data_IF_735355471912
#
_entry.id   IF_735355471912
#
_cell.length_a   1.000
_cell.length_b   1.000
_cell.length_c   1.000
_cell.angle_alpha   90.00
_cell.angle_beta   90.00
_cell.angle_gamma   90.00
#
_symmetry.space_group_name_H-M   'P 1'
#
loop_
_entity.id
_entity.type
_entity.pdbx_description
1 polymer ?
#
# COMPACT_ATOMS: atom_id res chain seq x y z
N UNK A 1 9.12 -60.82 14.04
CA UNK A 1 9.12 -59.74 14.76
C UNK A 1 10.23 -58.52 14.05
N UNK A 2 10.95 -58.52 12.50
CA UNK A 2 12.20 -57.63 12.23
C UNK A 2 11.38 -55.98 12.27
N UNK A 3 12.51 -55.58 12.80
CA UNK A 3 11.92 -54.42 13.50
C UNK A 3 12.02 -53.16 12.40
N UNK A 4 10.69 -52.91 12.12
CA UNK A 4 10.28 -51.68 11.37
C UNK A 4 11.15 -50.61 12.05
N UNK A 5 11.79 -50.25 13.11
CA UNK A 5 12.44 -49.07 13.64
C UNK A 5 13.67 -49.74 13.37
N UNK A 6 14.55 -50.25 12.43
CA UNK A 6 15.68 -50.16 11.48
C UNK A 6 15.26 -49.48 10.04
N UNK A 7 14.76 -49.48 9.54
CA UNK A 7 14.07 -48.70 8.16
C UNK A 7 13.83 -47.49 8.52
N UNK A 8 13.11 -47.03 10.23
CA UNK A 8 13.33 -45.43 10.15
C UNK A 8 14.39 -44.60 9.90
N UNK A 9 15.35 -45.39 10.00
CA UNK A 9 17.02 -44.57 9.99
C UNK A 9 16.98 -44.04 9.01
N UNK A 10 16.73 -44.88 7.54
CA UNK A 10 16.59 -43.99 6.03
C UNK A 10 15.45 -43.41 6.03
N UNK A 11 14.84 -43.06 6.51
CA UNK A 11 13.81 -41.79 5.85
C UNK A 11 14.77 -40.94 5.71
N UNK A 12 14.69 -40.27 4.22
CA UNK A 12 15.19 -39.13 4.10
C UNK A 12 14.31 -38.08 4.67
N UNK A 13 14.90 -36.66 5.86
CA UNK A 13 14.28 -35.60 5.84
C UNK A 13 13.72 -35.05 5.18
N UNK A 14 12.78 -35.28 4.55
CA UNK A 14 11.66 -34.39 3.57
C UNK A 14 11.68 -33.14 4.11
N UNK A 15 12.31 -32.01 3.32
CA UNK A 15 11.67 -30.64 3.30
C UNK A 15 10.30 -30.35 3.41
N UNK A 16 9.47 -29.97 4.21
CA UNK A 16 8.45 -29.50 3.85
C UNK A 16 8.32 -28.59 2.67
N UNK A 17 7.06 -29.21 1.84
CA UNK A 17 7.42 -28.83 0.06
C UNK A 17 7.46 -29.57 -0.58
N UNK A 18 8.30 -30.92 -0.26
CA UNK A 18 9.22 -31.61 -1.50
C UNK A 18 8.59 -33.35 -1.25
N UNK A 19 7.56 -33.08 -1.00
CA UNK A 19 6.58 -34.40 -0.73
C UNK A 19 6.12 -34.78 -1.94
N UNK A 20 7.60 -35.75 -2.89
CA UNK A 20 6.67 -36.29 -4.18
C UNK A 20 5.94 -37.71 -3.42
N UNK A 21 5.75 -38.25 -4.75
CA UNK A 21 4.68 -39.62 -4.52
C UNK A 21 5.23 -40.46 -3.88
N UNK A 22 6.72 -40.60 -3.67
CA UNK A 22 7.57 -41.78 -3.12
C UNK A 22 7.01 -41.20 -1.48
N UNK A 23 7.55 -40.22 -1.35
CA UNK A 23 7.73 -39.81 0.12
C UNK A 23 6.30 -39.69 0.67
N UNK A 24 5.22 -39.84 0.19
CA UNK A 24 4.09 -39.82 0.13
C UNK A 24 3.53 -41.00 0.59
N UNK A 25 4.22 -42.16 -0.64
CA UNK A 25 4.15 -43.58 -0.30
C UNK A 25 4.85 -44.12 1.12
N UNK A 26 5.78 -43.81 1.08
CA UNK A 26 6.67 -44.27 2.01
C UNK A 26 5.65 -43.85 3.54
N UNK A 27 5.42 -42.53 3.61
CA UNK A 27 5.21 -42.26 5.27
C UNK A 27 3.28 -42.74 4.99
N UNK A 28 2.84 -43.40 4.33
CA UNK A 28 1.93 -43.88 4.11
C UNK A 28 1.91 -45.54 4.55
N UNK A 29 2.57 -46.12 3.92
CA UNK A 29 3.33 -47.35 4.58
C UNK A 29 4.02 -47.66 5.96
N UNK A 30 4.15 -46.72 6.35
CA UNK A 30 4.94 -46.31 8.23
C UNK A 30 3.26 -45.87 8.83
N UNK A 31 2.64 -45.58 8.36
CA UNK A 31 1.30 -45.02 9.47
C UNK A 31 0.20 -46.42 9.82
N UNK A 32 0.63 -47.66 8.86
CA UNK A 32 -0.96 -48.54 9.13
C UNK A 32 0.53 -50.24 9.64
N UNK A 33 0.40 -50.28 10.22
CA UNK A 33 0.90 -51.45 11.41
C UNK A 33 0.49 -53.10 9.90
N UNK A 34 -0.42 -52.95 10.00
CA UNK A 34 -0.84 -54.34 9.50
C UNK A 34 -1.88 -54.23 8.26
N UNK A 35 -1.26 -53.85 7.32
CA UNK A 35 -2.12 -53.77 5.87
C UNK A 35 -1.22 -52.99 4.38
N UNK A 36 -1.17 -54.14 3.93
CA UNK A 36 -0.38 -53.87 2.33
C UNK A 36 -1.73 -52.91 1.76
N UNK A 37 -0.78 -51.27 2.01
CA UNK A 37 -1.73 -50.42 0.71
C UNK A 37 -1.03 -50.27 -0.80
N UNK A 38 -1.73 -50.17 -1.72
CA UNK A 38 -1.19 -50.02 -2.65
C UNK A 38 -1.37 -48.40 -3.36
N UNK A 39 -0.48 -47.53 -3.96
CA UNK A 39 -0.42 -46.31 -4.30
C UNK A 39 -0.74 -46.22 -5.60
N UNK A 40 -1.81 -46.19 -6.18
CA UNK A 40 -1.92 -45.91 -7.97
C UNK A 40 -1.73 -44.08 -7.91
N UNK A 41 -1.68 -44.50 -9.45
CA UNK A 41 -1.83 -43.34 -10.17
C UNK A 41 -2.80 -43.10 -10.89
N UNK A 42 -3.40 -42.35 -11.14
CA UNK A 42 -5.14 -42.35 -12.37
C UNK A 42 -5.33 -40.49 -12.55
N UNK A 43 -5.39 -40.51 -13.90
CA UNK A 43 -5.50 -39.35 -14.36
C UNK A 43 -4.32 -38.38 -13.80
N UNK A 44 -3.51 -38.50 -13.22
CA UNK A 44 -2.11 -37.27 -12.77
C UNK A 44 -2.20 -37.66 -11.02
N UNK A 45 -3.39 -38.01 -10.65
CA UNK A 45 -3.58 -37.83 -9.24
C UNK A 45 -3.19 -38.74 -8.61
N UNK A 46 -2.38 -39.13 -7.36
CA UNK A 46 -2.43 -39.97 -6.54
C UNK A 46 -3.74 -40.76 -5.75
N UNK A 47 -3.68 -41.97 -5.28
CA UNK A 47 -4.91 -42.29 -4.54
C UNK A 47 -4.15 -43.65 -4.00
N UNK A 48 -4.65 -43.95 -2.69
CA UNK A 48 -4.20 -44.97 -1.98
C UNK A 48 -5.23 -46.26 -1.72
N UNK A 49 -4.84 -47.36 -1.98
CA UNK A 49 -6.18 -48.38 -1.94
C UNK A 49 -5.93 -48.80 -0.47
N UNK A 50 -7.23 -48.58 0.62
CA UNK A 50 -7.28 -49.02 2.20
C UNK A 50 -8.25 -49.75 1.69
N UNK A 51 -9.39 -49.90 1.15
CA UNK A 51 -10.41 -51.44 0.51
C UNK A 51 -11.20 -50.50 -0.24
N UNK A 52 -11.50 -48.83 -0.36
CA UNK A 52 -11.63 -47.77 -1.22
C UNK A 52 -10.79 -47.14 -1.51
N UNK A 53 -10.63 -46.98 -3.07
CA UNK A 53 -9.95 -45.34 -3.62
C UNK A 53 -9.62 -44.49 -2.64
N UNK A 54 -8.86 -44.01 -1.63
CA UNK A 54 -8.58 -42.82 -1.07
C UNK A 54 -7.76 -41.68 -2.02
N UNK A 55 -8.22 -40.88 -2.28
CA UNK A 55 -7.29 -39.78 -3.18
C UNK A 55 -6.03 -38.97 -1.29
N UNK A 56 -5.25 -38.87 -2.58
CA UNK A 56 -3.77 -38.42 -1.68
C UNK A 56 -4.18 -36.84 -1.79
N UNK A 57 -4.65 -36.27 -0.97
CA UNK A 57 -4.31 -34.25 -0.79
C UNK A 57 -3.29 -34.09 -1.68
N UNK A 58 -2.71 -33.26 -2.18
CA UNK A 58 -1.61 -32.22 -2.52
C UNK A 58 -1.47 -31.81 -1.31
N UNK A 59 0.16 -31.50 -0.29
CA UNK A 59 0.13 -30.54 0.35
C UNK A 59 0.10 -28.76 0.19
N UNK A 60 -0.34 -27.78 1.29
CA UNK A 60 -0.41 -26.43 1.23
C UNK A 60 1.35 -26.47 0.63
N UNK A 61 0.99 -25.48 0.06
CA UNK A 61 2.62 -25.03 -0.46
C UNK A 61 2.89 -23.93 0.49
N UNK A 62 4.41 -24.12 1.15
CA UNK A 62 4.82 -23.35 2.12
C UNK A 62 4.71 -21.75 1.55
N UNK A 63 4.63 -21.30 2.59
CA UNK A 63 4.65 -19.46 2.22
C UNK A 63 5.49 -18.98 2.91
N UNK A 64 6.70 -18.27 2.52
CA UNK A 64 7.43 -17.53 3.70
C UNK A 64 6.55 -15.72 4.21
N UNK A 65 7.41 -15.28 5.44
CA UNK A 65 6.37 -14.16 5.93
C UNK A 65 6.24 -12.98 4.52
N UNK A 66 5.29 -12.14 4.53
CA UNK A 66 5.32 -11.11 3.78
C UNK A 66 6.20 -10.16 4.42
N UNK A 67 6.59 -9.58 2.65
CA UNK A 67 7.60 -8.65 2.97
C UNK A 67 6.87 -7.36 2.42
N UNK A 68 8.02 -6.84 3.52
CA UNK A 68 7.15 -4.85 3.46
C UNK A 68 8.58 -4.08 2.61
N UNK A 69 7.51 -3.51 1.81
CA UNK A 69 8.26 -2.68 0.91
C UNK A 69 7.93 -0.84 1.06
N UNK A 70 8.63 -0.42 1.04
CA UNK A 70 7.80 1.44 0.77
C UNK A 70 7.43 1.80 -0.17
N UNK A 71 8.31 1.77 -1.41
CA UNK A 71 8.45 2.42 -3.04
C UNK A 71 7.41 1.58 -3.96
N UNK A 72 6.67 1.97 -4.63
CA UNK A 72 6.13 1.51 -6.00
C UNK A 72 7.42 0.18 -6.86
N UNK A 73 8.26 1.07 -6.81
CA UNK A 73 9.82 0.83 -7.76
C UNK A 73 9.95 -0.80 -7.19
N UNK A 74 10.70 -0.57 -5.76
CA UNK A 74 11.00 -1.69 -4.82
C UNK A 74 9.71 -2.66 -5.18
N UNK A 75 8.42 -2.60 -5.22
CA UNK A 75 7.38 -3.92 -5.96
C UNK A 75 7.48 -4.49 -6.73
N UNK A 76 7.76 -3.37 -7.89
CA UNK A 76 8.30 -4.00 -9.70
C UNK A 76 9.65 -4.73 -9.57
N UNK A 77 10.92 -4.20 -8.82
CA UNK A 77 11.95 -4.89 -8.27
C UNK A 77 11.85 -6.63 -8.00
N UNK A 78 10.71 -6.03 -6.81
CA UNK A 78 10.84 -7.54 -6.51
C UNK A 78 10.02 -8.78 -7.31
N UNK A 79 8.83 -8.16 -7.85
CA UNK A 79 8.29 -9.16 -8.66
C UNK A 79 9.19 -9.55 -10.12
N UNK A 80 9.58 -8.69 -10.80
CA UNK A 80 10.41 -8.96 -11.60
C UNK A 80 11.86 -9.90 -11.56
N UNK A 81 12.55 -9.70 -10.50
CA UNK A 81 13.71 -10.57 -9.70
C UNK A 81 13.12 -11.53 -9.32
N UNK A 82 12.11 -12.20 -8.35
CA UNK A 82 11.19 -13.03 -7.34
C UNK A 82 12.81 -13.49 -6.54
N UNK A 83 13.69 -12.39 -5.94
CA UNK A 83 14.55 -12.57 -4.70
C UNK A 83 14.36 -14.25 -3.67
N UNK A 84 12.94 -14.40 -3.69
CA UNK A 84 12.87 -15.61 -2.65
C UNK A 84 12.36 -16.99 -3.51
N UNK A 85 12.88 -16.67 -4.61
CA UNK A 85 11.98 -18.04 -5.46
C UNK A 85 10.51 -18.24 -5.28
N UNK A 86 9.82 -17.41 -4.41
CA UNK A 86 8.37 -17.30 -4.56
C UNK A 86 7.23 -17.64 -5.71
N UNK A 87 7.76 -16.87 -6.35
CA UNK A 87 6.33 -16.31 -7.19
C UNK A 87 6.42 -17.37 -8.14
N UNK A 88 7.53 -18.36 -8.64
CA UNK A 88 7.13 -19.13 -9.54
C UNK A 88 5.88 -20.12 -8.95
N UNK A 89 5.66 -20.32 -7.66
CA UNK A 89 4.80 -21.40 -7.03
C UNK A 89 3.62 -20.97 -7.19
N UNK A 90 3.14 -19.89 -7.48
CA UNK A 90 1.69 -18.97 -7.73
C UNK A 90 1.78 -19.39 -8.96
N UNK A 91 -0.17 -20.15 -9.66
CA UNK A 91 0.14 -19.61 -11.14
C UNK A 91 -0.62 -18.07 -11.66
N UNK A 92 -1.11 -17.65 -10.53
CA UNK A 92 -1.58 -15.78 -10.67
C UNK A 92 -1.22 -15.17 -9.53
N UNK A 93 -0.14 -13.97 -10.31
CA UNK A 93 -0.01 -12.57 -9.07
C UNK A 93 -1.19 -11.52 -9.33
N UNK A 94 -1.68 -11.35 -8.02
CA UNK A 94 -2.71 -9.89 -7.96
C UNK A 94 -1.76 -8.94 -7.48
N UNK A 95 -1.92 -7.94 -8.10
CA UNK A 95 -1.48 -6.54 -7.32
C UNK A 95 -3.19 -5.97 -7.03
N UNK A 96 -2.97 -5.90 -5.98
CA UNK A 96 -4.05 -4.64 -5.69
C UNK A 96 -3.84 -3.59 -4.97
N UNK A 97 -3.99 -2.86 -5.36
CA UNK A 97 -4.02 -1.12 -4.82
C UNK A 97 -5.42 -0.44 -3.63
N UNK A 98 -5.28 -1.10 -2.59
CA UNK A 98 -6.11 -1.24 -1.80
C UNK A 98 -6.52 0.45 -1.25
N UNK A 99 -5.46 1.41 -1.57
CA UNK A 99 -6.02 2.69 -0.71
C UNK A 99 -5.01 3.79 -1.12
N UNK A 100 -4.90 4.99 -1.56
CA UNK A 100 -3.83 5.87 -2.18
C UNK A 100 -2.55 5.87 -1.20
N UNK A 101 -2.30 5.11 -0.13
CA UNK A 101 -0.94 4.33 0.33
C UNK A 101 -0.43 3.25 0.68
N UNK A 102 -1.25 2.39 -0.11
CA UNK A 102 -1.38 0.92 0.24
C UNK A 102 -1.32 -0.05 -0.92
N UNK A 103 -0.51 -0.92 -1.01
CA UNK A 103 -0.32 -1.80 -2.61
C UNK A 103 0.04 -3.31 -1.52
N UNK A 104 -0.75 -4.05 -2.64
CA UNK A 104 -0.79 -5.77 -1.67
C UNK A 104 -0.45 -6.49 -2.75
N UNK A 105 0.85 -7.35 -3.05
CA UNK A 105 1.04 -8.89 -3.73
C UNK A 105 0.29 -9.69 -3.40
N UNK A 106 -0.29 -10.39 -3.90
CA UNK A 106 -1.06 -11.70 -3.38
C UNK A 106 -0.63 -12.59 -4.71
N UNK A 107 0.15 -14.26 -3.92
CA UNK A 107 0.53 -15.00 -4.83
C UNK A 107 -1.52 -15.97 -5.08
N UNK A 108 -1.67 -16.14 -6.14
CA UNK A 108 -2.64 -16.90 -6.06
C UNK A 108 -2.99 -18.43 -6.76
N UNK A 109 -3.17 -19.13 -5.89
CA UNK A 109 -2.86 -21.39 -5.68
C UNK A 109 -4.17 -22.21 -6.07
N UNK A 110 -4.60 -22.23 -6.85
CA UNK A 110 -5.83 -23.35 -6.70
C UNK A 110 -5.71 -24.95 -7.84
N UNK A 111 -5.88 -25.53 -6.69
CA UNK A 111 -5.78 -26.82 -7.22
C UNK A 111 -7.10 -27.42 -6.71
N UNK A 112 -7.41 -29.04 -7.25
CA UNK A 112 -8.55 -29.50 -6.79
C UNK A 112 -8.66 -29.82 -5.00
N UNK A 113 -7.73 -29.56 -4.70
CA UNK A 113 -7.36 -29.87 -2.50
C UNK A 113 -7.55 -28.95 -2.18
N UNK A 114 -6.94 -27.58 -2.76
CA UNK A 114 -7.23 -26.44 -2.03
C UNK A 114 -7.29 -24.80 -2.78
N UNK A 115 -7.66 -23.82 -2.39
CA UNK A 115 -7.63 -23.30 -2.96
C UNK A 115 -6.58 -21.66 -2.12
N UNK A 116 -5.80 -21.28 -2.51
CA UNK A 116 -4.42 -20.15 -1.33
C UNK A 116 -4.45 -18.97 -1.94
N UNK A 117 -4.85 -18.03 -1.52
CA UNK A 117 -4.25 -16.33 -1.87
C UNK A 117 -3.62 -16.14 -0.88
N UNK A 118 -1.97 -16.32 -1.13
CA UNK A 118 -0.95 -15.49 0.13
C UNK A 118 -0.63 -14.24 -0.18
N UNK A 119 -0.46 -13.57 0.64
CA UNK A 119 -0.43 -12.20 0.81
C UNK A 119 1.73 -12.60 0.68
N UNK A 120 2.42 -11.63 -0.61
CA UNK A 120 4.03 -12.06 -0.04
C UNK A 120 4.51 -10.99 0.24
N UNK A 121 4.02 -9.71 -0.67
CA UNK A 121 4.73 -8.81 -0.24
C UNK A 121 3.30 -7.23 0.20
N UNK A 122 3.54 -6.33 0.99
CA UNK A 122 2.85 -4.96 1.29
C UNK A 122 4.15 -3.47 1.29
N UNK A 123 3.29 -3.27 0.42
CA UNK A 123 3.80 -1.74 0.20
C UNK A 123 3.13 -0.79 0.26
N UNK A 124 3.43 0.37 1.26
CA UNK A 124 3.38 1.07 2.18
C UNK A 124 3.90 2.32 2.44
N UNK A 125 3.63 3.79 2.00
CA UNK A 125 4.43 4.48 1.90
C UNK A 125 4.97 4.93 3.54
N UNK A 126 6.20 5.44 3.47
CA UNK A 126 6.31 5.96 4.89
C UNK A 126 6.04 7.79 4.59
N UNK A 127 6.01 8.17 3.94
CA UNK A 127 5.82 9.67 3.84
C UNK A 127 4.46 10.11 4.97
N UNK A 128 5.07 11.53 5.87
CA UNK A 128 4.26 12.20 6.63
C UNK A 128 3.40 13.15 5.91
N UNK A 129 2.30 12.74 5.54
CA UNK A 129 1.07 13.83 5.08
C UNK A 129 0.80 14.85 6.22
N UNK A 130 0.42 16.04 5.50
CA UNK A 130 -0.11 17.39 6.21
C UNK A 130 -1.37 17.28 7.05
N UNK A 131 -1.55 17.43 8.26
CA UNK A 131 -2.93 17.34 8.92
C UNK A 131 -4.02 18.12 8.37
N UNK A 132 -4.50 17.64 7.49
CA UNK A 132 -5.66 18.97 7.46
C UNK A 132 -6.77 19.21 8.58
N UNK A 133 -7.72 19.68 8.57
CA UNK A 133 -8.97 20.43 9.67
C UNK A 133 -8.42 21.03 10.62
N UNK A 134 -6.74 20.61 11.12
CA UNK A 134 -6.40 21.18 12.25
C UNK A 134 -5.46 22.77 12.39
N UNK A 135 -5.69 23.28 13.22
CA UNK A 135 -5.36 25.06 13.65
C UNK A 135 -3.59 24.96 13.94
N UNK A 136 -2.53 25.00 13.51
CA UNK A 136 -1.43 25.27 13.94
C UNK A 136 -0.47 26.58 13.73
N UNK A 137 0.54 26.71 14.20
CA UNK A 137 1.20 28.05 13.75
C UNK A 137 1.41 28.24 12.84
N UNK A 138 1.90 30.10 12.42
CA UNK A 138 2.56 30.60 11.54
C UNK A 138 3.74 30.21 10.95
N UNK A 139 4.67 29.91 11.86
CA UNK A 139 5.84 29.11 11.37
C UNK A 139 5.68 27.64 11.18
N UNK A 140 5.51 26.81 11.98
CA UNK A 140 5.20 25.09 11.98
C UNK A 140 4.09 25.11 10.05
N UNK A 141 3.48 26.08 10.10
CA UNK A 141 2.50 26.25 8.79
C UNK A 141 3.32 26.21 7.44
N UNK A 142 3.99 27.50 7.53
CA UNK A 142 5.28 27.42 6.45
C UNK A 142 6.26 26.71 6.21
N UNK A 143 7.09 26.00 7.39
CA UNK A 143 7.53 24.52 7.25
C UNK A 143 7.08 23.62 6.78
N UNK A 144 5.88 23.53 7.11
CA UNK A 144 4.79 22.02 6.56
C UNK A 144 4.44 22.17 5.08
N UNK A 145 4.05 23.69 4.74
CA UNK A 145 3.80 24.03 3.70
C UNK A 145 5.12 23.88 2.51
N UNK A 146 6.53 24.15 2.93
CA UNK A 146 7.42 23.96 2.30
C UNK A 146 8.14 22.16 2.28
N UNK A 147 8.18 21.10 2.85
CA UNK A 147 8.43 19.89 3.56
C UNK A 147 7.08 19.07 2.97
N UNK A 148 6.18 19.66 2.77
CA UNK A 148 4.99 18.52 2.57
C UNK A 148 3.97 18.63 1.69
N UNK A 149 4.41 20.14 0.90
CA UNK A 149 3.62 19.91 -0.45
C UNK A 149 4.71 20.28 -1.72
N UNK A 150 3.86 20.09 -2.90
CA UNK A 150 5.37 20.73 -4.51
C UNK A 150 5.07 21.84 -4.04
N UNK A 151 5.88 22.66 -4.55
CA UNK A 151 6.15 23.95 -4.69
C UNK A 151 4.79 23.94 -6.07
N UNK A 152 4.56 25.18 -6.38
CA UNK A 152 3.45 25.44 -7.34
C UNK A 152 3.52 27.16 -7.19
N UNK A 153 3.03 28.12 -7.85
CA UNK A 153 2.49 29.72 -7.92
C UNK A 153 1.42 29.73 -6.92
N UNK A 154 0.54 28.60 -6.60
CA UNK A 154 -0.90 28.32 -5.75
C UNK A 154 0.13 28.35 -4.12
N UNK A 155 1.20 27.07 -3.94
CA UNK A 155 1.60 27.17 -2.70
C UNK A 155 2.78 28.25 -2.54
N UNK A 156 3.37 29.28 -3.00
CA UNK A 156 4.20 30.02 -3.20
C UNK A 156 3.19 31.90 -2.41
N UNK A 157 2.12 31.64 -3.03
CA UNK A 157 1.37 32.59 -2.91
C UNK A 157 0.71 32.28 -1.70
N UNK A 158 0.28 31.16 -1.31
CA UNK A 158 -0.17 30.93 -0.19
C UNK A 158 0.83 31.20 1.29
N UNK A 159 2.03 31.11 0.36
CA UNK A 159 3.23 30.92 1.42
C UNK A 159 3.81 32.89 1.82
N UNK A 160 3.65 33.32 0.83
CA UNK A 160 3.67 34.84 1.26
C UNK A 160 2.72 35.15 1.97
N UNK A 161 1.34 35.05 1.66
CA UNK A 161 0.12 35.67 2.30
C UNK A 161 0.37 34.86 3.70
N UNK A 162 0.74 33.88 3.88
CA UNK A 162 0.68 33.53 5.55
C UNK A 162 2.22 34.42 6.29
N UNK A 163 3.39 33.84 5.20
CA UNK A 163 4.36 34.60 6.07
C UNK A 163 4.44 36.30 6.27
N UNK A 164 3.55 37.25 5.80
CA UNK A 164 3.17 38.55 5.53
C UNK A 164 2.53 38.48 6.59
N UNK A 165 1.89 37.83 7.55
CA UNK A 165 0.48 37.52 8.49
C UNK A 165 0.95 38.60 10.03
N UNK A 166 0.66 39.42 10.13
CA UNK A 166 0.54 40.25 11.11
C UNK A 166 -0.71 40.61 11.97
N UNK A 167 -0.22 40.22 13.24
CA UNK A 167 -1.66 40.46 14.04
C UNK A 167 -1.31 41.95 15.20
N UNK A 168 -2.05 42.67 14.58
CA UNK A 168 -2.10 43.91 15.54
C UNK A 168 -3.32 43.49 16.03
N UNK A 169 -2.98 44.31 17.62
CA UNK A 169 -4.55 44.24 18.59
C UNK A 169 -5.52 44.96 17.96
N UNK A 170 -6.61 44.13 17.26
CA UNK A 170 -7.80 44.82 16.77
C UNK A 170 -8.39 44.18 15.27
N UNK A 171 -7.82 43.22 14.83
CA UNK A 171 -8.50 42.87 13.59
C UNK A 171 -9.40 41.90 13.79
N UNK A 172 -10.67 42.60 13.17
CA UNK A 172 -11.65 42.39 12.33
C UNK A 172 -11.47 41.24 10.89
N UNK A 173 -11.36 40.26 11.87
CA UNK A 173 -11.80 39.04 10.50
C UNK A 173 -13.30 39.20 10.16
N UNK A 174 -13.32 39.74 8.83
CA UNK A 174 -14.68 39.83 8.21
C UNK A 174 -14.76 38.05 6.97
N UNK A 175 -15.49 37.76 7.57
CA UNK A 175 -15.73 36.41 7.06
C UNK A 175 -17.42 36.44 6.04
N UNK A 176 -17.35 35.91 5.17
CA UNK A 176 -18.76 35.73 4.12
C UNK A 176 -18.94 34.34 3.72
N UNK A 177 -18.10 33.72 3.99
CA UNK A 177 -18.40 32.45 4.01
C UNK A 177 -17.65 31.65 2.91
N UNK A 178 -16.93 32.25 1.53
CA UNK A 178 -16.77 32.30 0.82
C UNK A 178 -15.09 32.54 0.67
N UNK A 179 -14.87 34.02 1.13
CA UNK A 179 -13.34 34.26 1.53
C UNK A 179 -13.27 35.31 2.87
N UNK A 180 -11.93 34.99 2.78
CA UNK A 180 -11.43 35.94 4.24
C UNK A 180 -10.37 36.77 4.08
N UNK A 181 -10.76 38.10 4.52
CA UNK A 181 -10.30 39.37 4.19
C UNK A 181 -9.23 39.16 5.53
N UNK A 182 -7.98 39.34 5.65
CA UNK A 182 -7.18 38.94 6.59
C UNK A 182 -6.28 40.83 6.08
N UNK A 183 -5.93 40.80 7.33
CA UNK A 183 -4.84 42.37 7.01
C UNK A 183 -3.27 41.84 7.25
N UNK A 184 -2.47 42.32 5.94
CA UNK A 184 -1.20 41.64 6.03
C UNK A 184 -0.05 42.94 5.54
N UNK A 185 0.69 42.65 6.33
CA UNK A 185 2.25 43.80 6.33
C UNK A 185 2.81 43.55 4.75
N UNK A 186 2.78 44.90 4.43
CA UNK A 186 3.88 44.74 2.84
C UNK A 186 4.92 45.55 3.22
N UNK A 187 6.20 44.88 3.44
CA UNK A 187 6.95 46.14 3.88
C UNK A 187 7.13 46.90 5.33
N UNK A 188 7.78 48.10 5.46
CA UNK A 188 7.99 48.96 7.04
C UNK A 188 6.68 49.44 7.13
N UNK A 189 5.67 49.80 6.27
CA UNK A 189 5.01 51.19 6.30
C UNK A 189 3.69 51.46 5.85
N UNK A 190 3.40 49.32 5.19
CA UNK A 190 1.71 49.90 4.58
C UNK A 190 1.28 47.94 5.22
N UNK A 191 -0.07 48.28 5.95
CA UNK A 191 -1.03 47.16 5.93
C UNK A 191 -2.00 47.41 4.89
N UNK A 192 -1.78 46.19 4.12
CA UNK A 192 -3.14 45.95 3.40
C UNK A 192 -3.99 44.88 3.45
N UNK A 193 -5.01 44.92 3.51
CA UNK A 193 -6.26 43.61 3.30
C UNK A 193 -5.69 43.03 1.87
N UNK A 194 -5.39 41.97 2.86
CA UNK A 194 -5.60 41.18 0.97
C UNK A 194 -6.73 39.95 2.04
N UNK A 195 -7.22 39.56 0.55
CA UNK A 195 -8.41 39.13 0.39
C UNK A 195 -8.12 37.35 -0.14
N UNK A 196 -8.04 36.31 1.12
CA UNK A 196 -7.74 34.46 0.58
C UNK A 196 -8.82 34.48 -0.32
N UNK A 197 -9.02 34.15 -1.54
CA UNK A 197 -9.81 33.48 -2.61
C UNK A 197 -9.53 32.52 -2.19
N UNK A 198 -10.85 31.51 -1.50
CA UNK A 198 -11.17 29.82 -1.63
C UNK A 198 -11.78 29.70 -2.92
N UNK A 199 -11.14 28.43 -3.09
CA UNK A 199 -10.68 27.35 -2.26
C UNK A 199 -9.02 27.55 -3.28
N UNK A 200 -8.14 27.14 -2.66
CA UNK A 200 -6.72 27.25 -3.17
C UNK A 200 -6.51 26.06 -3.77
N UNK A 201 -5.98 26.12 -4.43
CA UNK A 201 -5.37 24.59 -5.38
C UNK A 201 -3.85 24.31 -4.73
N UNK A 202 -3.74 23.32 -4.21
CA UNK A 202 -2.20 22.78 -3.74
C UNK A 202 -2.03 21.16 -4.01
N UNK A 203 -0.74 20.98 -4.38
CA UNK A 203 -0.49 19.61 -4.12
C UNK A 203 0.43 19.06 -3.45
N UNK A 204 -0.01 18.31 -2.12
CA UNK A 204 0.38 17.66 -1.20
C UNK A 204 0.89 16.13 -1.30
N UNK A 205 1.99 15.93 -0.97
CA UNK A 205 2.72 14.57 -0.74
C UNK A 205 1.92 13.45 0.16
N UNK A 206 1.20 13.11 -0.50
CA UNK A 206 -0.05 12.18 0.47
C UNK A 206 -0.52 10.65 -0.55
N UNK A 207 0.56 10.21 -1.27
CA UNK A 207 0.65 8.87 -1.77
C UNK A 207 1.99 8.96 -2.22
N UNK A 208 2.10 7.76 -3.00
CA UNK A 208 3.40 7.06 -3.44
C UNK A 208 4.43 8.38 -4.19
N UNK A 209 5.50 8.60 -4.06
CA UNK A 209 6.38 9.94 -4.69
C UNK A 209 6.51 9.60 -5.84
N UNK A 210 6.50 8.11 -6.87
CA UNK A 210 6.51 7.35 -8.18
C UNK A 210 5.88 8.35 -9.32
N UNK A 211 5.08 8.79 -8.36
CA UNK A 211 3.32 9.15 -9.27
C UNK A 211 3.19 10.63 -9.44
N UNK A 212 2.63 11.27 -9.68
CA UNK A 212 2.13 12.55 -9.80
C UNK A 212 1.06 12.82 -8.42
N UNK A 213 1.35 13.61 -7.49
CA UNK A 213 0.12 13.96 -6.30
C UNK A 213 -0.89 14.57 -7.00
N UNK A 214 -1.57 14.65 -6.76
CA UNK A 214 -2.94 15.23 -7.13
C UNK A 214 -3.27 16.36 -6.70
N UNK A 215 -3.29 17.30 -8.08
CA UNK A 215 -3.81 18.23 -7.09
C UNK A 215 -5.30 18.50 -7.00
N UNK A 216 -5.36 19.37 -5.56
CA UNK A 216 -7.08 19.55 -4.72
C UNK A 216 -7.12 20.56 -4.71
N UNK A 217 -8.47 21.18 -4.47
CA UNK A 217 -8.93 22.37 -3.76
C UNK A 217 -8.91 22.44 -2.34
N UNK A 218 -8.52 23.28 -1.30
CA UNK A 218 -8.63 23.86 -0.06
C UNK A 218 -8.83 24.92 0.12
N UNK A 219 -10.13 25.18 1.62
CA UNK A 219 -10.07 26.07 1.97
C UNK A 219 -8.97 26.21 3.30
N UNK A 220 -8.53 27.49 2.97
CA UNK A 220 -7.56 28.02 4.13
C UNK A 220 -8.38 29.26 4.83
N UNK A 221 -7.90 28.79 6.05
CA UNK A 221 -8.77 29.26 7.19
C UNK A 221 -7.56 29.73 8.28
N UNK A 222 -7.38 31.12 8.52
CA UNK A 222 -6.84 31.67 9.51
C UNK A 222 -7.55 32.13 10.86
N UNK A 223 -7.05 32.17 12.21
CA UNK A 223 -8.12 32.73 13.09
C UNK A 223 -6.61 33.11 14.32
N UNK A 224 -6.88 34.17 15.03
CA UNK A 224 -6.19 34.63 16.41
C UNK A 224 -6.04 33.33 17.19
N UNK A 225 -5.02 33.14 17.75
CA UNK A 225 -4.82 32.11 19.10
C UNK A 225 -5.41 33.05 20.50
N UNK A 226 -6.66 32.03 21.38
CA UNK A 226 -7.10 33.09 22.01
C UNK A 226 -6.01 33.65 23.15
N UNK A 227 -5.96 35.03 22.96
CA UNK A 227 -5.74 36.30 23.53
C UNK A 227 -3.76 35.93 23.35
N UNK A 228 -3.11 35.56 22.47
CA UNK A 228 -2.06 35.77 22.48
C UNK A 228 -1.22 36.01 21.33
N UNK A 229 -1.82 36.63 19.71
CA UNK A 229 -1.58 37.62 19.09
C UNK A 229 -0.72 36.47 18.04
N UNK A 230 -0.76 35.58 18.16
CA UNK A 230 -0.41 34.49 17.02
C UNK A 230 -1.28 34.22 16.23
N UNK A 231 -0.84 34.00 15.00
CA UNK A 231 -2.44 33.52 13.55
C UNK A 231 -1.90 32.12 14.02
N UNK A 232 -3.15 31.58 13.77
CA UNK A 232 -2.87 29.29 13.38
C UNK A 232 -3.72 30.21 12.10
N UNK A 233 -3.49 28.93 11.65
CA UNK A 233 -4.00 28.34 9.94
C UNK A 233 -4.07 27.02 10.01
N UNK A 234 -5.21 26.75 9.54
CA UNK A 234 -5.39 25.39 8.47
C UNK A 234 -5.99 25.25 7.71
N UNK A 235 -5.92 24.13 6.67
CA UNK A 235 -6.46 23.78 5.58
C UNK A 235 -7.46 22.53 5.45
N UNK A 236 -8.29 22.88 5.30
CA UNK A 236 -9.50 21.73 4.83
C UNK A 236 -9.54 21.09 3.41
N UNK A 237 -9.97 20.17 3.22
CA UNK A 237 -9.66 19.66 2.04
C UNK A 237 -11.12 19.68 1.40
N UNK A 238 -11.28 20.10 0.45
CA UNK A 238 -12.46 20.73 -0.53
C UNK A 238 -13.17 19.88 -1.79
N UNK A 239 -12.40 18.28 -2.20
CA UNK A 239 -12.70 17.93 -3.41
C UNK A 239 -13.58 16.33 -2.80
N UNK A 240 -13.95 16.24 -1.45
CA UNK A 240 -15.02 15.53 -1.24
C UNK A 240 -13.80 13.91 -1.25
N UNK A 241 -12.52 13.77 -1.21
CA UNK A 241 -11.79 12.64 -1.50
C UNK A 241 -11.51 12.41 -2.58
N UNK A 242 -11.84 13.44 -4.17
CA UNK A 242 -11.60 12.39 -5.52
C UNK A 242 -10.06 12.44 -5.44
N UNK A 243 -9.07 13.32 -4.86
CA UNK A 243 -7.97 13.02 -4.83
C UNK A 243 -7.28 11.35 -4.94
N UNK A 244 -7.94 10.72 -3.57
CA UNK A 244 -7.89 9.25 -3.56
C UNK A 244 -7.90 8.33 -4.75
N UNK A 245 -9.19 8.48 -5.40
CA UNK A 245 -9.45 8.12 -6.56
C UNK A 245 -8.57 8.22 -7.92
N UNK A 246 -7.86 9.85 -7.56
CA UNK A 246 -6.86 9.84 -8.63
C UNK A 246 -5.52 9.29 -8.51
N UNK A 247 -5.48 9.34 -7.33
CA UNK A 247 -4.14 8.52 -6.87
C UNK A 247 -3.99 7.55 -6.89
N UNK A 248 -5.16 6.77 -7.29
CA UNK A 248 -5.54 5.07 -7.10
C UNK A 248 -5.13 5.02 -8.96
N UNK A 249 -6.02 5.81 -9.01
CA UNK A 249 -5.46 5.52 -11.11
C UNK A 249 -3.78 5.63 -11.20
N UNK A 250 -3.28 6.33 -10.18
CA UNK A 250 -2.00 6.74 -11.01
C UNK A 250 -0.89 5.82 -10.58
N UNK A 251 -1.65 5.09 -9.38
CA UNK A 251 -0.84 4.14 -8.62
C UNK A 251 -1.27 2.61 -9.94
N UNK A 252 -2.49 2.63 -10.64
CA UNK A 252 -2.36 1.53 -11.66
C UNK A 252 -1.74 1.95 -12.55
N UNK A 253 -2.02 2.90 -13.32
CA UNK A 253 -0.93 3.73 -13.98
C UNK A 253 0.35 3.02 -14.08
N UNK A 254 0.93 3.38 -13.41
CA UNK A 254 2.63 3.20 -13.20
C UNK A 254 2.74 1.45 -13.18
N UNK A 255 2.02 1.21 -12.38
CA UNK A 255 2.17 -0.59 -12.25
C UNK A 255 2.04 -1.01 -13.51
N UNK A 256 1.03 -0.79 -14.30
CA UNK A 256 0.57 -1.61 -15.58
C UNK A 256 1.46 -0.96 -16.55
N UNK A 257 2.23 0.29 -16.71
CA UNK A 257 3.52 0.29 -17.31
C UNK A 257 4.81 -0.24 -17.28
N UNK A 258 5.36 -0.62 -15.60
CA UNK A 258 6.26 -1.10 -15.31
C UNK A 258 6.23 -2.96 -15.22
N UNK A 259 4.66 -3.26 -14.98
CA UNK A 259 5.14 -4.63 -15.47
C UNK A 259 3.97 -5.06 -16.38
N UNK A 260 3.93 -4.10 -17.73
CA UNK A 260 3.37 -4.48 -18.96
C UNK A 260 3.90 -5.72 -19.48
N UNK A 261 4.93 -6.21 -19.67
CA UNK A 261 4.74 -7.66 -20.31
C UNK A 261 4.26 -8.59 -19.22
N UNK A 262 4.58 -8.75 -17.83
CA UNK A 262 3.78 -9.82 -17.15
C UNK A 262 2.05 -9.68 -17.09
N UNK A 263 1.51 -8.25 -16.89
CA UNK A 263 -0.01 -7.94 -17.24
C UNK A 263 -0.39 -8.67 -18.83
N UNK A 264 0.55 -8.40 -20.16
CA UNK A 264 0.12 -8.56 -21.03
C UNK A 264 0.29 -10.31 -21.37
N UNK A 265 1.18 -11.21 -20.44
CA UNK A 265 1.21 -12.45 -20.40
C UNK A 265 0.16 -12.84 -19.58
N UNK A 266 -0.92 -12.19 -18.71
CA UNK A 266 -1.89 -12.72 -17.90
C UNK A 266 -0.77 -13.15 -16.35
N UNK A 267 0.11 -13.22 -16.24
CA UNK A 267 1.02 -13.75 -15.21
C UNK A 267 0.40 -12.78 -14.36
N UNK A 268 0.41 -11.37 -13.91
CA UNK A 268 -0.30 -10.69 -13.84
C UNK A 268 -1.27 -9.32 -13.38
N UNK A 269 -2.09 -9.50 -12.22
CA UNK A 269 -3.50 -8.94 -12.48
C UNK A 269 -3.38 -7.99 -11.74
N UNK A 270 -3.53 -6.67 -11.97
CA UNK A 270 -3.82 -5.53 -11.03
C UNK A 270 -5.07 -4.81 -11.09
N UNK A 271 -5.49 -4.69 -9.55
CA UNK A 271 -6.69 -4.39 -9.41
C UNK A 271 -6.66 -3.01 -8.70
N UNK A 272 -7.73 -1.95 -9.14
CA UNK A 272 -7.74 -1.14 -8.27
C UNK A 272 -8.73 -0.16 -7.69
#
# INVERSE_FOLDING_TARGET
MASIVGEMKEVPLFKLGELDAEAMRFLYELGTKNRSYTVQEIDGRMYVNTNDLVRIKEPFPAVLPTVNIFTLSGLVDYILNDPDGQLDKFGNLVVQVTDPRKVVLYGIKCSDDYAVRAELARVVTDNEPFEFGRYIGQEEFIVQLQSRFIETENSLEVGKVVGNLSVEKGTNTSDDGISQRVTVRDGVVRVSDVVIKNPVYLRPFRTFCEIDQPESPFILRIRNSDGKGVPEIALYEADGGLWKHRAIQGIHAYLDKALDNLVTSGMVTIIA
#
